data_IF_065265706165
#
_entry.id   IF_065265706165
#
_cell.length_a   1.000
_cell.length_b   1.000
_cell.length_c   1.000
_cell.angle_alpha   90.00
_cell.angle_beta   90.00
_cell.angle_gamma   90.00
#
_symmetry.space_group_name_H-M   'P 1'
#
loop_
_entity.id
_entity.type
_entity.pdbx_description
1 polymer ?
#
# COMPACT_ATOMS: atom_id res chain seq x y z
N UNK A 1 -6.81 -10.74 13.41
CA UNK A 1 -6.78 -9.26 14.01
C UNK A 1 -5.97 -8.33 13.32
N UNK A 2 -4.85 -8.04 13.06
CA UNK A 2 -3.88 -7.13 12.83
C UNK A 2 -4.37 -6.74 11.14
N UNK A 3 -4.72 -7.22 10.51
CA UNK A 3 -5.58 -6.86 9.08
C UNK A 3 -6.89 -6.24 9.16
N UNK A 4 -7.62 -6.91 10.07
CA UNK A 4 -8.86 -6.25 10.13
C UNK A 4 -8.68 -4.82 11.09
N UNK A 5 -8.20 -4.83 12.10
CA UNK A 5 -7.82 -3.44 13.06
C UNK A 5 -7.35 -2.58 12.05
N UNK A 6 -6.60 -2.47 11.17
CA UNK A 6 -5.39 -1.62 11.27
C UNK A 6 -6.42 0.03 10.78
N UNK A 7 -7.57 -0.68 9.80
CA UNK A 7 -8.12 1.08 9.99
C UNK A 7 -8.85 1.63 10.59
N UNK A 8 -8.87 0.79 11.78
CA UNK A 8 -10.28 1.02 12.42
C UNK A 8 -10.16 2.71 13.19
N UNK A 9 -9.10 3.06 13.50
CA UNK A 9 -8.63 4.08 14.18
C UNK A 9 -7.91 5.47 13.34
N UNK A 10 -8.59 6.12 12.23
CA UNK A 10 -8.02 7.23 11.59
C UNK A 10 -6.73 6.14 10.53
N UNK A 11 -7.02 4.82 9.89
CA UNK A 11 -6.49 4.39 9.63
C UNK A 11 -5.38 3.75 9.90
N UNK A 12 -4.97 3.74 10.87
CA UNK A 12 -4.17 3.11 12.08
C UNK A 12 -2.84 4.15 12.68
N UNK A 13 -3.60 5.62 12.13
CA UNK A 13 -2.44 6.83 12.35
C UNK A 13 -3.08 7.84 13.81
N UNK A 14 -2.81 6.74 14.68
CA UNK A 14 -3.03 7.29 16.16
C UNK A 14 -2.34 6.85 16.89
N UNK A 15 -1.11 7.39 18.00
CA UNK A 15 -0.51 6.48 19.61
C UNK A 15 -1.42 4.96 19.94
N UNK A 16 -2.04 5.16 20.36
CA UNK A 16 -3.09 3.86 20.10
C UNK A 16 -3.34 2.94 19.28
N UNK A 17 -3.83 3.46 18.28
CA UNK A 17 -3.82 2.37 17.44
C UNK A 17 -2.51 1.68 16.80
N UNK A 18 -1.29 2.27 16.93
CA UNK A 18 -0.01 2.05 16.28
C UNK A 18 0.48 0.74 17.99
N UNK A 19 0.59 1.33 18.66
CA UNK A 19 0.93 0.54 20.28
C UNK A 19 0.01 -0.84 19.50
N UNK A 20 -1.19 -1.13 19.51
CA UNK A 20 -2.08 -2.17 19.63
C UNK A 20 -1.70 -3.04 18.30
N UNK A 21 -1.34 -2.21 16.95
CA UNK A 21 -0.37 -2.69 15.62
C UNK A 21 0.63 -3.48 15.97
N UNK A 22 1.56 -3.06 16.86
CA UNK A 22 3.05 -2.97 17.31
C UNK A 22 2.48 -4.90 17.90
N UNK A 23 1.87 -4.79 19.25
CA UNK A 23 1.60 -5.63 20.20
C UNK A 23 0.97 -7.13 19.24
N UNK A 24 0.12 -6.82 17.91
CA UNK A 24 -0.05 -7.70 17.29
C UNK A 24 0.45 -8.20 16.50
N UNK A 25 1.53 -7.20 15.93
CA UNK A 25 2.67 -7.91 15.07
C UNK A 25 3.92 -8.99 16.04
N UNK A 26 4.20 -8.51 17.25
CA UNK A 26 4.63 -9.03 17.67
C UNK A 26 4.20 -10.61 17.78
N UNK A 27 3.00 -10.67 18.12
CA UNK A 27 2.10 -12.05 18.49
C UNK A 27 2.58 -12.57 17.35
N UNK A 28 1.90 -11.80 15.71
CA UNK A 28 2.09 -12.99 14.82
C UNK A 28 3.73 -13.09 14.56
N UNK A 29 4.47 -12.31 14.59
CA UNK A 29 6.28 -12.87 14.30
C UNK A 29 6.30 -14.01 15.31
N UNK A 30 5.70 -14.03 16.38
CA UNK A 30 6.09 -15.06 17.18
C UNK A 30 5.79 -16.46 16.58
N UNK A 31 3.87 -16.19 16.46
CA UNK A 31 4.00 -17.49 16.08
C UNK A 31 3.79 -17.99 14.84
N UNK A 32 4.93 -17.29 13.99
CA UNK A 32 4.90 -17.54 12.65
C UNK A 32 6.69 -18.24 12.99
N UNK A 33 7.41 -17.88 13.93
CA UNK A 33 8.87 -18.14 14.55
C UNK A 33 8.66 -19.78 14.53
N UNK A 34 7.10 -20.48 15.63
CA UNK A 34 6.96 -21.04 16.71
C UNK A 34 6.52 -21.99 15.60
N UNK A 35 5.70 -21.70 14.72
CA UNK A 35 5.76 -22.64 13.21
C UNK A 35 6.09 -23.17 12.55
N UNK A 36 7.44 -22.70 12.50
CA UNK A 36 8.54 -22.59 10.96
C UNK A 36 7.76 -22.56 9.85
N UNK A 37 8.78 -22.48 8.96
CA UNK A 37 8.22 -22.51 7.24
C UNK A 37 7.82 -23.33 7.20
N UNK A 38 6.31 -23.23 6.11
CA UNK A 38 5.62 -24.63 6.10
C UNK A 38 6.71 -25.47 4.71
N UNK A 39 7.03 -26.61 4.71
CA UNK A 39 7.86 -27.68 4.41
C UNK A 39 7.73 -27.55 2.50
N UNK A 40 6.28 -26.84 2.22
CA UNK A 40 6.19 -26.35 0.77
C UNK A 40 6.92 -25.58 -0.02
N UNK A 41 7.91 -24.88 0.60
CA UNK A 41 8.66 -23.68 0.08
C UNK A 41 10.35 -24.02 -0.12
N UNK A 42 10.41 -25.76 0.03
CA UNK A 42 11.64 -26.01 -0.62
C UNK A 42 10.97 -26.34 -1.62
N UNK A 43 12.22 -25.61 -2.74
CA UNK A 43 12.04 -26.01 -4.29
C UNK A 43 13.45 -26.67 -4.58
N UNK A 44 13.34 -27.83 -4.60
CA UNK A 44 14.62 -28.52 -4.70
C UNK A 44 14.88 -28.21 -6.76
N UNK A 45 15.80 -27.37 -6.96
CA UNK A 45 16.32 -26.79 -8.55
C UNK A 45 17.54 -26.60 -8.71
N UNK A 46 17.80 -26.80 -9.80
CA UNK A 46 19.04 -27.07 -10.23
C UNK A 46 20.39 -25.58 -10.26
N UNK A 47 19.53 -24.82 -9.45
CA UNK A 47 19.84 -23.00 -9.34
C UNK A 47 20.08 -22.65 -7.86
N UNK A 48 20.84 -23.91 -6.99
CA UNK A 48 20.83 -23.21 -5.69
C UNK A 48 21.40 -21.92 -4.82
N UNK A 49 22.39 -21.49 -5.89
CA UNK A 49 22.62 -20.09 -5.32
C UNK A 49 21.53 -19.03 -5.92
N UNK A 50 21.00 -19.37 -7.20
CA UNK A 50 20.03 -17.94 -7.60
C UNK A 50 18.70 -18.33 -6.57
N UNK A 51 18.05 -19.16 -6.36
CA UNK A 51 17.02 -19.46 -5.09
C UNK A 51 17.61 -19.02 -3.73
N UNK A 52 18.91 -19.32 -3.21
CA UNK A 52 19.15 -18.44 -2.01
C UNK A 52 19.30 -17.19 -1.84
N UNK A 53 19.85 -16.10 -3.10
CA UNK A 53 20.03 -14.98 -3.28
C UNK A 53 18.66 -14.45 -3.11
N UNK A 54 17.30 -14.84 -4.01
CA UNK A 54 16.50 -14.53 -4.07
C UNK A 54 15.18 -14.72 -2.51
N UNK A 55 15.75 -15.83 -2.23
CA UNK A 55 15.32 -15.87 -0.48
C UNK A 55 15.84 -14.33 0.66
N UNK A 56 17.66 -14.36 0.38
CA UNK A 56 18.18 -13.77 1.16
C UNK A 56 17.41 -12.18 0.59
N UNK A 57 17.31 -11.82 -0.62
CA UNK A 57 16.37 -10.61 -0.90
C UNK A 57 15.15 -10.07 -0.72
N UNK A 58 14.25 -11.58 -0.85
CA UNK A 58 12.69 -11.17 -0.04
C UNK A 58 12.92 -11.03 1.40
N UNK A 59 13.49 -11.79 2.10
CA UNK A 59 13.93 -11.63 3.54
C UNK A 59 14.31 -10.17 4.05
N UNK A 60 15.33 -9.61 3.29
CA UNK A 60 15.79 -8.25 3.55
C UNK A 60 14.72 -7.40 2.89
N UNK A 61 13.99 -7.64 2.08
CA UNK A 61 12.73 -6.79 1.89
C UNK A 61 12.13 -6.50 2.72
N UNK A 62 11.38 -8.41 3.52
CA UNK A 62 10.63 -8.18 4.15
C UNK A 62 10.95 -7.37 5.99
N UNK A 63 11.67 -7.49 5.69
CA UNK A 63 12.41 -7.20 7.24
C UNK A 63 12.82 -5.33 7.22
N UNK A 64 13.16 -4.79 5.40
CA UNK A 64 13.18 -3.52 5.70
C UNK A 64 13.10 -2.49 6.26
N UNK A 65 11.37 -2.50 6.52
CA UNK A 65 11.04 -1.49 7.61
C UNK A 65 11.69 -1.72 8.80
N UNK A 66 11.88 -2.30 9.59
CA UNK A 66 12.73 -2.65 10.72
C UNK A 66 13.86 -2.49 10.65
N UNK A 67 15.53 -3.23 9.69
CA UNK A 67 16.66 -3.04 9.84
C UNK A 67 16.76 -2.05 9.30
N UNK A 68 16.29 -0.94 8.17
CA UNK A 68 16.81 0.19 8.09
C UNK A 68 16.76 1.57 9.02
N UNK A 69 15.75 1.87 10.03
CA UNK A 69 15.96 1.86 10.85
C UNK A 69 16.85 1.78 11.92
N UNK A 70 16.71 0.13 12.13
CA UNK A 70 17.60 0.32 13.33
C UNK A 70 19.59 0.17 12.92
N UNK A 71 19.63 0.55 11.44
CA UNK A 71 21.17 1.03 10.93
C UNK A 71 21.11 2.72 11.45
N UNK A 72 19.81 3.25 10.69
CA UNK A 72 20.26 4.29 11.47
C UNK A 72 19.95 4.87 12.91
N UNK A 73 19.76 4.09 13.45
CA UNK A 73 20.16 4.20 15.03
C UNK A 73 21.27 4.11 15.80
N UNK A 74 22.44 3.11 14.60
CA UNK A 74 23.77 2.94 15.25
C UNK A 74 24.50 4.14 15.49
N UNK A 75 24.95 4.11 16.61
CA UNK A 75 25.82 5.18 17.18
C UNK A 75 26.93 5.85 16.26
N UNK A 76 27.08 6.60 15.94
CA UNK A 76 28.66 7.20 15.52
C UNK A 76 29.72 7.74 16.17
N UNK A 77 30.46 7.96 16.57
CA UNK A 77 32.00 9.48 16.96
C UNK A 77 30.87 10.67 16.36
N UNK A 78 31.15 10.82 17.23
CA UNK A 78 30.49 12.59 17.15
C UNK A 78 31.55 13.71 16.17
N UNK A 79 32.97 12.90 16.02
CA UNK A 79 33.86 13.22 14.76
C UNK A 79 33.33 13.15 13.14
N UNK A 80 32.37 11.68 13.25
CA UNK A 80 32.12 11.41 11.65
C UNK A 80 30.62 12.43 11.51
N UNK A 81 29.93 11.72 12.56
CA UNK A 81 28.80 12.71 12.73
C UNK A 81 28.74 13.86 12.42
N UNK A 82 29.50 14.52 12.78
CA UNK A 82 29.65 16.07 12.40
C UNK A 82 30.37 16.26 10.92
N UNK A 83 30.53 15.00 10.50
CA UNK A 83 31.31 15.70 8.98
C UNK A 83 30.46 14.74 7.62
N UNK A 84 29.33 14.16 7.83
CA UNK A 84 28.35 13.76 7.68
C UNK A 84 27.68 14.88 7.04
N UNK A 85 27.10 14.63 5.39
CA UNK A 85 26.07 15.36 4.79
C UNK A 85 25.07 15.85 5.23
N UNK A 86 24.68 17.70 5.06
CA UNK A 86 23.67 17.90 5.83
C UNK A 86 23.52 18.25 7.37
N UNK A 87 24.98 17.96 7.96
CA UNK A 87 24.57 17.76 9.44
C UNK A 87 25.36 18.88 10.08
N UNK A 88 25.98 19.85 9.38
CA UNK A 88 26.29 21.31 9.58
C UNK A 88 25.89 22.39 9.93
N UNK A 89 24.42 22.42 9.95
CA UNK A 89 23.52 22.93 10.08
C UNK A 89 22.59 22.78 11.56
N UNK A 90 22.95 20.86 11.91
CA UNK A 90 22.54 20.71 12.94
C UNK A 90 23.88 20.61 13.97
N UNK A 91 25.18 20.89 13.59
CA UNK A 91 26.22 21.17 14.84
C UNK A 91 25.79 22.46 15.33
N UNK A 92 25.42 23.17 14.11
CA UNK A 92 25.45 24.57 14.32
C UNK A 92 24.43 24.84 15.43
N UNK A 93 23.16 24.70 15.71
CA UNK A 93 22.14 24.44 16.60
C UNK A 93 22.35 24.04 17.43
N UNK A 94 23.13 22.88 17.73
CA UNK A 94 23.63 22.37 19.02
C UNK A 94 23.94 23.12 19.58
N UNK A 95 25.54 23.61 19.14
CA UNK A 95 26.15 24.75 19.46
C UNK A 95 25.52 26.23 20.15
N UNK A 96 24.59 26.48 19.33
CA UNK A 96 23.96 27.67 19.80
C UNK A 96 22.92 27.39 21.12
N UNK A 97 22.52 26.01 21.09
CA UNK A 97 21.32 25.68 21.81
C UNK A 97 22.08 25.19 23.40
N UNK A 98 23.65 25.22 23.06
CA UNK A 98 24.60 25.21 24.38
C UNK A 98 23.82 23.76 25.10
N UNK A 99 24.12 22.52 23.54
CA UNK A 99 23.39 21.14 23.73
C UNK A 99 24.82 20.27 25.03
N UNK A 100 24.43 19.25 25.78
CA UNK A 100 25.44 18.70 26.38
C UNK A 100 26.50 17.88 25.14
N UNK A 101 27.86 18.26 25.24
CA UNK A 101 28.97 17.53 24.29
C UNK A 101 29.01 15.74 24.46
N UNK A 102 28.68 15.42 23.63
CA UNK A 102 28.52 13.44 23.70
C UNK A 102 29.34 13.23 22.74
N UNK A 103 30.36 11.81 23.13
CA UNK A 103 31.09 11.27 22.35
C UNK A 103 30.50 10.28 21.17
N UNK A 104 29.04 10.03 20.99
CA UNK A 104 27.99 9.57 20.24
C UNK A 104 27.26 10.14 20.18
N UNK A 105 26.75 10.05 18.67
CA UNK A 105 25.08 10.45 17.84
C UNK A 105 24.49 9.54 17.21
N UNK A 106 23.54 9.19 17.04
CA UNK A 106 22.63 8.22 16.42
C UNK A 106 22.66 8.79 14.41
N UNK A 107 23.32 7.94 13.75
CA UNK A 107 23.64 8.34 12.18
C UNK A 107 21.87 9.15 12.13
N UNK A 108 20.66 9.11 12.54
CA UNK A 108 19.75 9.57 12.39
C UNK A 108 19.61 11.27 13.28
N UNK A 109 18.77 12.21 12.11
CA UNK A 109 19.12 13.22 12.84
C UNK A 109 18.35 13.77 13.88
N UNK A 110 17.07 12.67 14.39
CA UNK A 110 15.95 12.81 14.88
C UNK A 110 15.71 11.68 15.68
N UNK A 111 16.54 10.92 16.46
CA UNK A 111 16.79 9.42 16.74
C UNK A 111 15.30 8.80 17.29
N UNK A 112 14.68 9.80 17.83
CA UNK A 112 13.10 9.25 18.33
C UNK A 112 12.17 9.08 17.61
N UNK A 113 11.99 9.63 16.41
CA UNK A 113 11.18 9.45 15.43
C UNK A 113 11.99 8.42 14.53
N UNK A 114 13.21 8.07 14.10
CA UNK A 114 13.59 6.42 13.50
C UNK A 114 13.03 5.61 14.72
N UNK A 115 13.12 5.65 15.93
CA UNK A 115 12.69 4.70 16.92
C UNK A 115 11.11 4.10 16.77
N UNK A 116 10.17 5.58 16.25
CA UNK A 116 9.07 5.24 16.74
C UNK A 116 8.47 4.75 14.95
N UNK A 117 9.46 5.07 13.88
CA UNK A 117 9.17 4.25 12.64
C UNK A 117 9.75 3.17 12.35
N UNK A 118 10.64 2.76 13.44
CA UNK A 118 11.16 0.74 13.94
C UNK A 118 9.87 0.02 14.08
N UNK A 119 9.26 0.74 15.18
CA UNK A 119 8.54 0.26 15.77
C UNK A 119 6.96 -0.14 14.78
N UNK A 120 6.56 0.82 14.15
CA UNK A 120 5.95 0.90 12.88
C UNK A 120 6.09 0.48 12.18
N UNK A 121 7.59 -0.13 11.52
CA UNK A 121 7.77 -1.12 10.58
C UNK A 121 7.57 -2.40 11.35
N UNK A 122 7.24 -3.33 12.23
CA UNK A 122 7.41 -4.42 12.87
C UNK A 122 5.50 -4.93 12.46
N UNK A 123 4.42 -4.15 12.49
CA UNK A 123 3.43 -4.46 11.36
C UNK A 123 3.48 -4.71 10.24
N UNK A 124 4.31 -4.23 9.55
CA UNK A 124 4.56 -4.05 7.61
C UNK A 124 5.05 -5.40 7.69
N UNK A 125 6.70 -5.98 8.90
CA UNK A 125 7.19 -6.70 8.41
C UNK A 125 6.14 -8.21 8.83
N UNK A 126 5.43 -8.01 9.84
CA UNK A 126 4.59 -9.25 10.11
C UNK A 126 3.49 -9.43 9.10
N UNK A 127 2.66 -8.33 8.78
CA UNK A 127 1.70 -8.76 7.60
C UNK A 127 2.83 -9.00 6.32
N UNK A 128 4.02 -9.07 5.71
CA UNK A 128 4.33 -9.22 4.67
C UNK A 128 4.98 -10.52 4.81
N UNK A 129 5.40 -11.13 6.15
CA UNK A 129 5.82 -12.92 6.52
C UNK A 129 4.46 -13.59 6.79
N UNK A 130 3.40 -12.70 7.34
CA UNK A 130 2.22 -13.51 6.89
C UNK A 130 2.03 -14.07 5.65
N UNK A 131 1.57 -13.15 4.94
CA UNK A 131 0.92 -13.09 3.24
C UNK A 131 2.25 -14.57 2.66
N UNK A 132 3.26 -14.13 3.23
CA UNK A 132 3.97 -15.10 2.14
C UNK A 132 4.52 -16.27 2.71
N UNK A 133 4.53 -16.56 3.93
CA UNK A 133 4.57 -18.20 4.17
C UNK A 133 3.56 -18.72 5.16
N UNK A 134 2.49 -18.20 5.00
CA UNK A 134 1.15 -19.38 5.18
C UNK A 134 0.26 -19.71 4.32
N UNK A 135 0.06 -20.70 4.27
CA UNK A 135 -0.79 -21.62 3.28
C UNK A 135 -1.67 -20.95 2.92
N UNK A 136 -1.89 -21.41 1.86
CA UNK A 136 -2.65 -20.55 0.31
C UNK A 136 -4.54 -20.44 1.04
N UNK A 137 -5.01 -21.18 1.68
CA UNK A 137 -6.38 -21.45 2.36
C UNK A 137 -6.29 -20.47 3.38
N UNK A 138 -5.59 -20.04 4.31
CA UNK A 138 -5.22 -18.67 5.24
C UNK A 138 -5.08 -17.53 4.44
N UNK A 139 -4.38 -17.33 3.87
CA UNK A 139 -4.12 -16.32 2.63
C UNK A 139 -5.20 -15.60 2.00
N UNK A 140 -6.20 -16.90 1.26
CA UNK A 140 -7.49 -15.92 0.64
C UNK A 140 -8.37 -15.67 1.99
N UNK A 141 -8.77 -16.23 3.27
CA UNK A 141 -9.36 -15.75 4.27
C UNK A 141 -8.77 -14.29 4.91
N UNK A 142 -7.28 -14.69 4.66
CA UNK A 142 -6.76 -13.32 5.29
C UNK A 142 -7.49 -11.82 4.15
N UNK A 143 -7.57 -12.06 2.54
CA UNK A 143 -8.01 -11.40 1.39
C UNK A 143 -9.25 -10.98 1.83
N UNK A 144 -10.45 -12.43 2.28
CA UNK A 144 -11.64 -11.99 2.46
C UNK A 144 -11.83 -10.99 3.59
N UNK A 145 -10.90 -11.14 4.70
CA UNK A 145 -11.51 -10.12 5.86
C UNK A 145 -11.18 -8.99 5.33
N UNK A 146 -9.66 -8.66 4.83
CA UNK A 146 -9.48 -7.37 3.90
C UNK A 146 -10.81 -6.67 2.99
N UNK A 147 -11.64 -7.55 2.00
CA UNK A 147 -12.84 -7.32 1.56
C UNK A 147 -13.72 -6.60 2.27
N UNK A 148 -13.74 -7.56 3.24
CA UNK A 148 -14.90 -7.48 4.31
C UNK A 148 -14.98 -5.89 5.05
N UNK A 149 -13.52 -5.64 5.36
CA UNK A 149 -13.41 -4.69 5.83
C UNK A 149 -13.40 -3.33 5.06
N UNK A 150 -12.39 -3.62 3.59
CA UNK A 150 -13.04 -2.41 3.11
C UNK A 150 -14.06 -2.02 2.29
N UNK A 151 -15.17 -3.12 2.31
CA UNK A 151 -16.65 -2.84 2.01
C UNK A 151 -17.36 -2.28 3.16
N UNK A 152 -17.10 -2.61 4.42
CA UNK A 152 -17.48 -1.70 5.39
C UNK A 152 -16.75 -0.37 5.83
N UNK A 153 -15.85 0.13 5.14
CA UNK A 153 -14.89 1.25 5.19
C UNK A 153 -16.03 2.04 3.94
N UNK A 154 -16.18 1.86 3.15
CA UNK A 154 -16.56 2.30 1.87
C UNK A 154 -18.64 2.48 2.16
N UNK A 155 -19.30 1.71 3.13
CA UNK A 155 -20.32 1.66 3.30
C UNK A 155 -20.51 3.18 4.32
N UNK A 156 -19.27 3.04 5.19
CA UNK A 156 -19.35 4.33 6.08
C UNK A 156 -19.30 5.54 5.51
N UNK A 157 -17.95 5.32 4.83
CA UNK A 157 -17.94 6.63 3.65
C UNK A 157 -18.82 7.05 2.97
N UNK A 158 -19.93 6.45 2.54
CA UNK A 158 -21.17 6.50 1.69
C UNK A 158 -21.90 7.24 2.61
N UNK A 159 -22.15 6.72 3.80
CA UNK A 159 -23.27 6.75 4.87
C UNK A 159 -22.78 8.36 5.38
N UNK A 160 -21.57 8.50 5.37
CA UNK A 160 -20.69 10.24 5.92
C UNK A 160 -21.52 11.25 5.02
N UNK A 161 -21.52 10.75 3.65
CA UNK A 161 -22.66 12.25 2.71
C UNK A 161 -23.87 12.43 2.82
N UNK A 162 -24.52 11.25 3.63
CA UNK A 162 -26.00 11.55 3.77
C UNK A 162 -26.34 11.91 4.97
N UNK A 163 -27.38 11.27 5.75
CA UNK A 163 -28.11 11.92 7.08
C UNK A 163 -27.22 12.24 8.55
N UNK A 164 -25.95 11.42 7.77
CA UNK A 164 -24.98 10.74 9.22
C UNK A 164 -23.88 11.97 8.88
N UNK A 165 -23.68 12.68 8.57
CA UNK A 165 -22.25 13.32 8.04
C UNK A 165 -21.14 13.38 9.43
N UNK A 166 -21.89 13.63 10.96
CA UNK A 166 -21.08 13.54 11.66
C UNK A 166 -20.47 12.20 12.50
N UNK A 167 -20.80 11.13 11.58
CA UNK A 167 -20.53 9.71 11.60
C UNK A 167 -19.30 9.17 11.96
N UNK A 168 -18.68 8.99 12.85
CA UNK A 168 -16.82 8.62 13.59
C UNK A 168 -15.82 9.49 12.19
N UNK A 169 -16.18 10.40 12.71
CA UNK A 169 -15.43 11.76 11.94
C UNK A 169 -15.67 12.28 11.69
N UNK A 170 -16.26 12.28 10.56
CA UNK A 170 -16.79 12.16 8.97
C UNK A 170 -17.04 14.06 8.74
N UNK A 171 -17.26 14.44 9.81
CA UNK A 171 -18.02 15.84 9.78
C UNK A 171 -17.08 17.27 9.32
N UNK A 172 -15.53 16.76 9.56
CA UNK A 172 -14.36 17.66 9.36
C UNK A 172 -14.25 17.80 8.15
N UNK A 173 -14.46 16.86 7.23
CA UNK A 173 -13.93 16.90 5.82
C UNK A 173 -14.93 17.52 4.38
N UNK A 174 -15.83 18.42 4.71
CA UNK A 174 -16.39 19.08 3.59
C UNK A 174 -17.26 17.95 2.77
N UNK A 175 -18.07 17.05 3.37
CA UNK A 175 -18.65 16.32 2.75
C UNK A 175 -18.31 15.37 1.58
N UNK A 176 -17.38 14.77 1.59
CA UNK A 176 -16.33 13.66 0.89
C UNK A 176 -16.59 12.37 2.02
N UNK A 177 -16.52 11.69 1.81
CA UNK A 177 -16.45 9.83 1.81
C UNK A 177 -14.98 10.25 2.83
N UNK A 178 -14.64 9.26 3.70
CA UNK A 178 -13.64 9.04 4.31
C UNK A 178 -13.72 8.10 5.00
N UNK A 179 -14.43 7.30 5.44
CA UNK A 179 -14.60 5.72 6.49
C UNK A 179 -14.00 6.53 7.43
N UNK A 180 -13.44 5.72 8.66
CA UNK A 180 -12.35 5.46 9.36
C UNK A 180 -10.86 6.45 8.90
N UNK A 181 -10.85 6.58 8.40
CA UNK A 181 -8.94 7.77 7.54
C UNK A 181 -9.16 9.22 7.64
N UNK A 182 -8.45 10.02 8.21
CA UNK A 182 -8.24 11.44 8.70
C UNK A 182 -8.09 12.06 7.34
N UNK A 183 -7.95 11.22 6.20
CA UNK A 183 -7.91 11.96 4.62
C UNK A 183 -8.74 10.87 3.34
N UNK A 184 -9.16 11.75 2.75
CA UNK A 184 -10.08 10.79 1.43
C UNK A 184 -9.23 10.50 0.58
N UNK A 185 -7.88 10.69 0.50
CA UNK A 185 -6.78 10.17 -0.41
C UNK A 185 -6.52 8.99 0.09
N UNK A 186 -6.40 9.10 1.41
CA UNK A 186 -5.92 7.46 2.17
C UNK A 186 -7.09 6.55 1.79
N UNK A 187 -8.37 6.92 2.35
CA UNK A 187 -9.17 5.85 2.12
C UNK A 187 -9.51 5.70 0.85
N UNK A 188 -9.16 6.26 -0.36
CA UNK A 188 -9.25 6.09 -1.91
C UNK A 188 -8.43 4.79 -2.57
N UNK A 189 -7.29 5.35 -1.59
CA UNK A 189 -6.02 4.39 -1.80
C UNK A 189 -6.36 2.94 -1.70
N UNK A 190 -7.06 3.26 0.10
CA UNK A 190 -6.96 1.80 0.42
C UNK A 190 -8.44 0.43 0.09
N UNK A 191 -8.92 1.44 -0.74
CA UNK A 191 -9.97 0.62 -1.13
C UNK A 191 -9.66 0.36 -2.78
N UNK A 192 -8.72 1.31 -3.45
CA UNK A 192 -8.35 0.95 -4.91
C UNK A 192 -7.65 -0.48 -4.76
N UNK A 193 -6.71 -0.18 -3.60
CA UNK A 193 -5.88 -1.36 -3.39
C UNK A 193 -6.51 -3.18 -3.50
N UNK A 194 -8.30 -2.76 -3.25
CA UNK A 194 -9.00 -3.92 -2.85
C UNK A 194 -9.59 -4.64 -4.70
N UNK A 195 -10.20 -3.42 -4.91
CA UNK A 195 -10.84 -3.63 -6.18
C UNK A 195 -10.69 -4.76 -7.26
N UNK A 196 -9.24 -5.12 -7.37
CA UNK A 196 -8.67 -6.24 -8.37
C UNK A 196 -8.92 -7.44 -7.76
N UNK A 197 -9.14 -7.21 -6.12
CA UNK A 197 -9.39 -8.49 -5.63
C UNK A 197 -10.89 -9.10 -5.66
N UNK A 198 -11.81 -7.85 -5.43
CA UNK A 198 -13.34 -8.09 -5.50
C UNK A 198 -13.81 -8.78 -7.26
N UNK A 199 -12.89 -8.17 -8.03
CA UNK A 199 -13.16 -8.48 -9.61
C UNK A 199 -12.49 -10.05 -9.90
N UNK A 200 -11.38 -10.30 -9.13
CA UNK A 200 -11.25 -11.58 -9.11
C UNK A 200 -12.21 -12.83 -8.54
N UNK A 201 -12.92 -12.36 -7.18
CA UNK A 201 -13.60 -12.97 -6.92
C UNK A 201 -15.05 -12.92 -7.36
N UNK A 202 -15.34 -12.03 -7.72
CA UNK A 202 -16.43 -12.06 -8.87
C UNK A 202 -16.40 -12.93 -9.58
N UNK A 203 -15.31 -12.74 -10.69
CA UNK A 203 -15.25 -14.07 -11.73
C UNK A 203 -14.86 -15.29 -11.99
N UNK A 204 -14.74 -16.15 -10.45
CA UNK A 204 -14.88 -17.03 -9.59
C UNK A 204 -15.84 -17.35 -9.26
N UNK A 205 -16.34 -16.57 -9.00
CA UNK A 205 -17.99 -17.01 -8.31
C UNK A 205 -18.82 -17.00 -10.10
N UNK A 206 -18.81 -16.55 -11.10
CA UNK A 206 -19.38 -16.72 -12.12
C UNK A 206 -18.74 -17.46 -13.14
N UNK A 207 -17.64 -17.91 -13.27
CA UNK A 207 -17.21 -18.69 -14.27
C UNK A 207 -16.84 -20.13 -13.35
N UNK A 208 -17.44 -20.77 -12.44
CA UNK A 208 -17.09 -21.77 -12.02
C UNK A 208 -18.44 -22.89 -12.23
N UNK A 209 -18.09 -23.84 -13.39
CA UNK A 209 -19.26 -25.06 -13.75
C UNK A 209 -19.64 -25.72 -12.56
N UNK A 210 -20.76 -25.68 -12.42
CA UNK A 210 -21.24 -26.66 -11.39
C UNK A 210 -22.20 -27.93 -12.09
N UNK A 211 -22.60 -29.34 -11.71
CA UNK A 211 -23.58 -30.11 -12.33
C UNK A 211 -24.80 -29.56 -11.47
N UNK A 212 -24.73 -29.58 -10.45
CA UNK A 212 -25.98 -29.43 -9.40
C UNK A 212 -26.68 -27.89 -9.34
N UNK A 213 -27.91 -28.04 -8.95
CA UNK A 213 -28.77 -26.95 -9.31
C UNK A 213 -28.80 -25.98 -8.48
N UNK A 214 -29.17 -26.84 -7.08
CA UNK A 214 -28.38 -25.78 -5.74
C UNK A 214 -26.80 -25.40 -5.79
N UNK A 215 -26.10 -25.66 -6.20
CA UNK A 215 -24.55 -25.09 -6.03
C UNK A 215 -24.66 -23.71 -6.96
N UNK A 216 -25.65 -24.25 -8.40
CA UNK A 216 -25.34 -23.02 -9.21
C UNK A 216 -26.03 -21.71 -8.16
N UNK A 217 -27.56 -21.96 -7.92
CA UNK A 217 -27.98 -20.62 -6.93
C UNK A 217 -27.65 -20.12 -5.85
N UNK A 218 -26.36 -20.72 -4.97
CA UNK A 218 -25.73 -20.25 -4.08
C UNK A 218 -24.70 -19.92 -4.80
N UNK A 219 -24.11 -20.00 -5.74
CA UNK A 219 -22.93 -18.72 -6.88
C UNK A 219 -23.31 -17.90 -7.16
N UNK A 220 -24.60 -17.76 -7.75
CA UNK A 220 -25.04 -16.70 -8.35
C UNK A 220 -25.72 -15.73 -7.21
N UNK A 221 -26.20 -16.39 -6.52
CA UNK A 221 -26.29 -15.14 -5.37
C UNK A 221 -24.99 -14.39 -4.58
N UNK A 222 -23.65 -14.99 -4.49
CA UNK A 222 -22.70 -14.70 -3.91
C UNK A 222 -21.98 -13.83 -5.73
N UNK A 223 -22.27 -14.10 -6.93
CA UNK A 223 -21.83 -13.48 -7.55
C UNK A 223 -22.14 -11.84 -7.61
N UNK A 224 -23.91 -12.22 -7.51
CA UNK A 224 -24.75 -10.64 -6.60
C UNK A 224 -24.16 -9.94 -5.87
N UNK A 225 -23.44 -10.46 -4.60
CA UNK A 225 -23.08 -9.34 -3.51
C UNK A 225 -21.87 -9.42 -4.25
N UNK A 226 -20.88 -9.84 -4.63
CA UNK A 226 -19.59 -9.35 -4.98
C UNK A 226 -19.93 -8.28 -5.79
N UNK A 227 -20.92 -8.40 -7.02
CA UNK A 227 -21.28 -6.94 -7.73
C UNK A 227 -21.49 -6.29 -6.60
N UNK A 228 -22.70 -5.99 -5.92
CA UNK A 228 -22.71 -4.98 -5.19
C UNK A 228 -21.76 -4.63 -4.22
N UNK A 229 -20.41 -5.09 -3.64
CA UNK A 229 -19.71 -5.06 -3.16
C UNK A 229 -18.87 -3.71 -4.27
N UNK A 230 -18.43 -4.71 -5.67
CA UNK A 230 -17.77 -3.47 -6.22
C UNK A 230 -18.46 -2.44 -6.38
N UNK A 231 -19.40 -2.13 -6.99
CA UNK A 231 -20.53 -1.22 -6.82
C UNK A 231 -20.22 0.19 -5.65
N UNK A 232 -20.53 -0.53 -4.76
CA UNK A 232 -20.00 0.54 -3.45
C UNK A 232 -18.42 0.70 -3.04
N UNK A 233 -17.62 0.30 -3.30
CA UNK A 233 -16.65 0.61 -3.76
C UNK A 233 -15.85 1.61 -4.67
N UNK A 234 -16.53 0.99 -5.64
CA UNK A 234 -16.07 2.53 -7.28
C UNK A 234 -17.02 3.61 -6.37
N UNK A 235 -18.26 3.29 -6.01
CA UNK A 235 -18.88 4.37 -5.47
C UNK A 235 -18.13 5.59 -4.10
N UNK A 236 -17.69 4.73 -3.53
CA UNK A 236 -16.97 5.33 -2.16
C UNK A 236 -15.45 6.15 -2.56
N UNK A 237 -14.82 5.50 -3.67
CA UNK A 237 -13.54 6.05 -4.59
C UNK A 237 -14.46 7.61 -4.95
N UNK A 238 -15.01 7.60 -5.58
CA UNK A 238 -15.54 8.59 -6.57
C UNK A 238 -16.31 9.85 -5.31
N UNK A 239 -17.02 9.10 -4.54
CA UNK A 239 -17.66 10.02 -3.39
C UNK A 239 -16.27 10.84 -2.42
N UNK A 240 -14.82 10.17 -2.62
CA UNK A 240 -14.05 10.64 -1.79
C UNK A 240 -13.16 11.90 -2.26
N UNK A 241 -14.14 12.06 -3.39
CA UNK A 241 -12.98 13.17 -4.30
C UNK A 241 -11.84 13.39 -4.16
N UNK A 242 -11.15 12.33 -4.07
CA UNK A 242 -9.50 12.26 -4.77
C UNK A 242 -9.33 11.51 -6.24
N UNK A 243 -8.72 12.58 -6.66
CA UNK A 243 -8.48 12.69 -8.05
C UNK A 243 -7.72 11.57 -8.45
N UNK A 244 -6.46 11.35 -7.67
CA UNK A 244 -5.19 10.28 -7.60
C UNK A 244 -5.96 9.38 -7.11
N UNK A 245 -6.64 9.06 -6.30
CA UNK A 245 -7.32 7.72 -5.93
C UNK A 245 -8.43 7.58 -7.25
N UNK A 246 -9.18 8.11 -7.85
CA UNK A 246 -10.03 7.57 -9.32
C UNK A 246 -9.54 7.54 -9.87
N UNK A 247 -8.69 7.89 -10.60
CA UNK A 247 -7.56 7.62 -11.57
C UNK A 247 -6.93 6.37 -11.79
N UNK A 248 -6.52 5.92 -10.25
CA UNK A 248 -6.02 4.58 -10.05
C UNK A 248 -6.62 3.78 -10.06
N UNK A 249 -7.68 3.60 -9.29
CA UNK A 249 -8.82 2.85 -9.19
C UNK A 249 -9.54 2.86 -10.63
N UNK A 250 -9.55 3.64 -11.22
CA UNK A 250 -10.12 2.86 -12.83
C UNK A 250 -8.65 2.35 -13.75
N UNK A 251 -7.64 3.05 -13.61
CA UNK A 251 -6.69 2.38 -14.25
C UNK A 251 -6.36 0.61 -13.60
N UNK A 252 -6.32 0.43 -12.93
CA UNK A 252 -6.53 -1.02 -11.98
C UNK A 252 -7.43 -2.02 -11.92
N UNK A 253 -8.62 -1.08 -12.28
CA UNK A 253 -9.94 -1.47 -12.69
C UNK A 253 -10.18 -2.44 -14.12
N UNK A 254 -9.42 -1.49 -15.21
CA UNK A 254 -9.66 -2.26 -16.40
C UNK A 254 -8.34 -2.87 -16.70
N UNK A 255 -7.66 -2.91 -15.93
CA UNK A 255 -6.10 -3.97 -16.33
C UNK A 255 -6.84 -5.08 -15.42
N UNK A 256 -7.37 -5.08 -14.04
CA UNK A 256 -8.08 -6.28 -13.43
C UNK A 256 -9.40 -7.35 -14.65
N UNK A 257 -10.10 -6.14 -15.16
CA UNK A 257 -11.25 -6.66 -15.78
C UNK A 257 -10.43 -7.58 -17.16
N UNK A 258 -9.48 -6.79 -17.97
CA UNK A 258 -8.89 -7.39 -18.79
C UNK A 258 -7.95 -8.13 -18.92
N UNK A 259 -7.03 -8.22 -17.89
CA UNK A 259 -6.45 -9.68 -17.15
C UNK A 259 -7.43 -11.11 -16.93
N UNK A 260 -8.44 -10.55 -16.25
CA UNK A 260 -9.28 -11.66 -15.53
C UNK A 260 -9.99 -11.99 -16.75
N UNK A 261 -10.10 -11.28 -17.67
CA UNK A 261 -11.03 -12.04 -19.45
C UNK A 261 -10.66 -12.32 -20.38
N UNK A 262 -9.02 -12.64 -20.01
CA UNK A 262 -8.79 -13.21 -21.10
C UNK A 262 -9.04 -14.56 -20.68
N UNK A 263 -9.94 -15.39 -21.29
CA UNK A 263 -9.70 -17.33 -22.11
C UNK A 263 -9.76 -16.93 -23.37
N UNK A 264 -9.16 -18.26 -24.03
CA UNK A 264 -8.89 -18.63 -25.36
C UNK A 264 -10.26 -18.53 -26.61
N UNK A 265 -10.89 -18.71 -25.14
CA UNK A 265 -12.60 -19.44 -26.24
C UNK A 265 -13.56 -18.00 -26.65
N UNK A 266 -13.67 -16.73 -25.56
CA UNK A 266 -14.89 -16.45 -26.16
C UNK A 266 -14.55 -15.02 -26.14
N UNK A 267 -14.43 -14.38 -27.47
CA UNK A 267 -14.37 -12.64 -27.84
C UNK A 267 -15.36 -12.61 -26.98
N UNK A 268 -16.72 -12.90 -27.46
CA UNK A 268 -18.37 -12.34 -26.83
C UNK A 268 -18.32 -11.92 -25.44
N UNK A 269 -18.14 -13.23 -24.65
CA UNK A 269 -17.78 -12.48 -23.46
C UNK A 269 -16.98 -12.11 -22.87
N UNK A 270 -15.47 -11.71 -23.79
CA UNK A 270 -14.89 -9.88 -23.09
C UNK A 270 -15.38 -9.34 -23.47
N UNK A 271 -16.36 -8.94 -24.14
CA UNK A 271 -16.50 -7.74 -24.72
C UNK A 271 -17.53 -7.57 -23.93
N UNK A 272 -18.54 -8.38 -23.38
CA UNK A 272 -19.33 -7.89 -22.08
C UNK A 272 -18.97 -7.30 -20.90
N UNK A 273 -17.78 -8.14 -20.47
CA UNK A 273 -16.56 -7.96 -19.22
C UNK A 273 -16.84 -6.51 -19.40
N UNK A 274 -15.89 -5.83 -20.23
CA UNK A 274 -15.56 -4.42 -20.29
C UNK A 274 -16.76 -3.42 -20.52
N UNK A 275 -17.98 -3.94 -21.19
CA UNK A 275 -19.28 -3.11 -21.24
C UNK A 275 -19.80 -3.02 -19.93
N UNK A 276 -20.12 -4.44 -19.53
CA UNK A 276 -20.44 -4.12 -17.84
C UNK A 276 -19.89 -3.35 -17.12
N UNK A 277 -18.10 -3.47 -17.04
CA UNK A 277 -17.61 -2.37 -16.15
C UNK A 277 -17.52 -1.17 -16.73
N UNK A 278 -17.95 -0.34 -18.48
CA UNK A 278 -17.92 0.66 -18.25
C UNK A 278 -19.00 0.92 -17.74
N UNK A 279 -20.38 0.10 -17.80
CA UNK A 279 -21.78 0.92 -17.47
C UNK A 279 -21.77 0.81 -16.15
N UNK A 280 -20.75 -0.01 -15.33
CA UNK A 280 -20.92 0.22 -13.88
C UNK A 280 -20.79 1.32 -13.47
N UNK A 281 -18.85 1.46 -14.54
CA UNK A 281 -18.35 2.98 -13.77
C UNK A 281 -19.18 4.41 -14.48
N UNK A 282 -19.89 4.18 -15.09
CA UNK A 282 -21.28 5.39 -15.68
C UNK A 282 -22.32 5.35 -14.91
N UNK A 283 -22.66 3.86 -14.62
CA UNK A 283 -23.92 4.14 -13.13
C UNK A 283 -23.27 4.87 -11.91
N UNK A 284 -21.94 4.52 -11.35
CA UNK A 284 -21.31 5.19 -10.46
C UNK A 284 -21.61 6.58 -10.09
N UNK A 285 -20.72 7.21 -11.54
CA UNK A 285 -20.55 8.15 -11.92
C UNK A 285 -21.87 8.89 -12.09
N UNK A 286 -22.92 8.46 -12.34
CA UNK A 286 -23.70 9.43 -12.35
C UNK A 286 -24.74 8.96 -11.22
N UNK A 287 -24.54 8.52 -9.99
CA UNK A 287 -24.98 8.11 -8.70
C UNK A 287 -24.36 8.93 -7.77
N UNK A 288 -22.84 9.20 -7.92
CA UNK A 288 -22.21 10.14 -7.27
C UNK A 288 -22.55 11.84 -7.77
N UNK A 289 -22.93 11.79 -9.27
CA UNK A 289 -22.82 13.34 -9.34
C UNK A 289 -21.67 13.56 -10.78
N UNK A 290 -21.93 13.35 -11.95
CA UNK A 290 -21.07 13.71 -12.74
C UNK A 290 -20.49 15.45 -12.76
N UNK A 291 -21.07 16.28 -12.11
CA UNK A 291 -21.04 17.85 -11.86
C UNK A 291 -20.18 17.96 -10.55
N UNK A 292 -20.18 17.45 -9.80
CA UNK A 292 -19.17 16.88 -8.43
C UNK A 292 -18.22 16.96 -8.80
N UNK A 293 -17.50 15.61 -9.73
CA UNK A 293 -16.32 15.37 -10.15
C UNK A 293 -15.69 16.45 -11.04
N UNK A 294 -16.78 16.80 -12.31
CA UNK A 294 -15.89 17.99 -12.79
C UNK A 294 -15.75 19.15 -12.54
N UNK A 295 -16.77 19.57 -11.33
CA UNK A 295 -16.36 21.01 -10.98
C UNK A 295 -14.82 20.81 -9.96
N UNK A 296 -14.63 19.87 -9.43
CA UNK A 296 -13.57 19.71 -8.88
C UNK A 296 -12.01 19.63 -9.81
N UNK A 297 -11.95 19.17 -10.84
CA UNK A 297 -11.13 19.53 -12.18
C UNK A 297 -10.80 20.81 -12.31
N UNK A 298 -12.25 21.41 -12.60
CA UNK A 298 -12.55 23.10 -12.66
C UNK A 298 -12.11 23.75 -11.81
N UNK A 299 -12.57 23.32 -10.87
CA UNK A 299 -11.71 24.64 -9.56
C UNK A 299 -10.23 24.80 -8.83
N UNK A 300 -9.88 24.17 -9.49
CA UNK A 300 -8.15 24.04 -9.47
C UNK A 300 -7.40 24.61 -10.60
N UNK A 301 -8.21 25.71 -11.34
CA UNK A 301 -7.92 26.30 -12.18
C UNK A 301 -7.37 27.92 -11.28
N UNK A 302 -7.33 28.01 -10.03
CA UNK A 302 -6.69 28.90 -9.43
C UNK A 302 -5.05 28.22 -8.68
N UNK A 303 -4.72 27.02 -9.02
CA UNK A 303 -3.38 26.48 -8.83
C UNK A 303 -2.75 26.43 -7.89
N UNK A 304 -3.98 26.85 -6.62
CA UNK A 304 -3.06 27.05 -5.05
C UNK A 304 -3.22 25.85 -4.97
N UNK A 305 -3.88 24.72 -4.90
CA UNK A 305 -3.67 23.61 -3.79
C UNK A 305 -2.70 22.35 -4.78
N UNK A 306 -2.05 22.79 -6.19
CA UNK A 306 -1.60 22.20 -6.94
C UNK A 306 0.28 22.41 -6.63
N UNK A 307 0.11 23.53 -6.77
CA UNK A 307 1.20 24.24 -6.54
C UNK A 307 2.05 24.26 -5.59
N UNK A 308 1.11 24.42 -4.18
CA UNK A 308 1.89 24.07 -2.73
C UNK A 308 2.60 22.81 -2.68
N UNK A 309 1.51 21.88 -2.97
CA UNK A 309 2.39 20.34 -3.42
C UNK A 309 3.18 20.28 -4.05
N UNK A 310 3.29 20.47 -5.22
CA UNK A 310 4.84 21.01 -6.13
C UNK A 310 6.06 21.33 -5.10
N UNK A 311 5.22 22.89 -4.60
CA UNK A 311 6.67 23.06 -4.14
C UNK A 311 7.44 22.38 -2.90
N UNK A 312 6.38 21.93 -1.84
CA UNK A 312 6.97 20.69 -0.18
C UNK A 312 7.66 19.62 -1.20
N UNK A 313 7.01 19.13 -2.73
CA UNK A 313 8.03 18.17 -3.38
C UNK A 313 9.41 18.18 -3.79
N UNK A 314 9.47 19.56 -4.28
CA UNK A 314 11.28 20.23 -5.13
C UNK A 314 11.47 20.50 -3.46
N UNK A 315 10.86 20.87 -2.29
CA UNK A 315 12.09 21.45 -1.45
C UNK A 315 12.27 20.01 -0.69
N UNK A 316 11.62 19.26 -0.57
CA UNK A 316 12.03 17.55 -0.32
C UNK A 316 13.22 16.95 -0.90
N UNK A 317 12.99 17.57 -2.00
CA UNK A 317 13.72 16.86 -3.21
C UNK A 317 15.36 17.86 -2.76
N UNK A 318 14.99 18.77 -2.97
CA UNK A 318 16.77 19.35 -2.02
C UNK A 318 16.82 18.80 -1.16
N UNK A 319 15.84 18.56 0.36
CA UNK A 319 16.59 18.53 1.13
C UNK A 319 16.89 16.50 1.16
N UNK A 320 16.43 16.12 0.10
CA UNK A 320 17.01 14.75 -0.22
C UNK A 320 18.49 14.83 -0.34
N UNK A 321 18.97 15.62 -1.55
CA UNK A 321 19.99 16.18 -2.19
C UNK A 321 21.05 16.58 -0.86
N UNK A 322 20.26 17.05 -0.21
CA UNK A 322 21.75 17.89 0.88
C UNK A 322 21.68 16.58 1.91
N UNK A 323 20.80 15.72 2.13
CA UNK A 323 21.28 14.86 3.27
C UNK A 323 21.90 13.11 2.40
N UNK A 324 22.12 13.27 1.24
CA UNK A 324 22.60 12.54 0.30
C UNK A 324 24.28 11.92 0.88
N UNK A 325 24.43 10.77 0.69
CA UNK A 325 23.95 9.53 0.28
C UNK A 325 22.97 8.55 1.58
N UNK A 326 23.04 8.95 3.16
CA UNK A 326 22.73 8.96 4.52
C UNK A 326 21.47 9.03 4.77
N UNK A 327 20.31 10.01 4.17
CA UNK A 327 19.39 10.38 4.63
C UNK A 327 19.40 10.85 6.02
N UNK A 328 18.51 11.75 6.21
CA UNK A 328 17.65 12.08 7.48
C UNK A 328 17.47 11.45 9.04
N UNK A 329 17.24 10.36 8.36
CA UNK A 329 16.55 9.02 9.19
C UNK A 329 14.99 8.44 8.92
N UNK A 330 14.71 7.75 9.06
CA UNK A 330 13.34 6.95 8.67
C UNK A 330 12.56 7.40 9.61
N UNK A 331 11.15 8.11 9.39
CA UNK A 331 10.02 9.23 9.61
C UNK A 331 10.75 10.53 10.36
N UNK A 332 11.87 11.01 10.33
CA UNK A 332 12.47 12.44 10.58
C UNK A 332 11.73 13.34 9.40
N UNK A 333 10.89 13.34 8.85
CA UNK A 333 10.53 14.52 7.84
C UNK A 333 9.88 15.36 8.60
N UNK A 334 8.96 15.30 9.65
CA UNK A 334 8.01 16.66 10.23
C UNK A 334 9.02 17.41 10.95
N UNK A 335 10.28 17.00 11.61
CA UNK A 335 10.92 17.34 12.36
C UNK A 335 12.28 18.20 11.12
N UNK A 336 13.07 17.40 10.17
CA UNK A 336 14.11 17.99 9.80
C UNK A 336 13.05 18.92 8.26
N UNK A 337 11.97 18.63 7.74
CA UNK A 337 11.58 20.10 6.53
C UNK A 337 11.69 20.85 6.78
N UNK A 338 11.17 21.78 7.95
CA UNK A 338 11.01 22.61 8.36
C UNK A 338 12.22 23.54 8.11
N UNK A 339 13.30 23.32 7.96
CA UNK A 339 14.72 23.95 7.07
C UNK A 339 14.71 23.74 6.03
N UNK A 340 13.83 23.69 5.25
CA UNK A 340 13.45 23.63 3.66
C UNK A 340 12.27 23.79 3.18
N UNK A 341 11.65 24.71 4.21
CA UNK A 341 10.50 25.07 4.40
C UNK A 341 10.18 26.17 2.89
N UNK A 342 9.85 26.38 2.08
CA UNK A 342 9.56 27.70 1.10
C UNK A 342 9.30 28.61 1.29
N UNK A 343 10.05 29.40 0.96
CA UNK A 343 9.29 30.73 1.66
C UNK A 343 7.65 31.37 1.16
N UNK A 344 6.33 31.59 1.78
CA UNK A 344 5.55 31.63 1.19
C UNK A 344 4.20 30.55 1.31
N UNK A 345 5.31 29.33 1.28
CA UNK A 345 4.16 28.20 1.90
C UNK A 345 3.73 28.57 3.30
N UNK A 346 2.28 28.22 3.60
CA UNK A 346 1.53 28.43 4.91
C UNK A 346 1.04 27.23 5.35
N UNK A 347 1.72 27.02 6.76
CA UNK A 347 1.23 25.92 7.71
C UNK A 347 2.19 24.91 7.79
N UNK A 348 1.99 23.98 8.57
CA UNK A 348 3.11 22.79 9.13
C UNK A 348 2.76 21.89 8.42
N UNK A 349 3.65 21.38 7.53
CA UNK A 349 4.43 20.24 6.73
C UNK A 349 4.56 19.26 7.17
N UNK A 350 3.65 17.88 7.63
CA UNK A 350 3.92 16.86 8.19
C UNK A 350 4.61 15.83 6.72
N UNK A 351 4.41 16.20 5.66
CA UNK A 351 4.65 15.18 4.99
C UNK A 351 4.84 15.47 3.54
N UNK A 352 5.94 14.91 2.49
CA UNK A 352 5.83 15.71 1.45
C UNK A 352 4.91 15.36 0.48
N UNK A 353 3.84 14.51 0.23
CA UNK A 353 2.83 14.34 -0.68
C UNK A 353 3.55 13.71 -1.64
N UNK A 354 4.61 12.78 -1.71
CA UNK A 354 5.10 12.17 -2.71
C UNK A 354 6.02 11.07 -1.66
N UNK A 355 5.68 9.94 -1.77
CA UNK A 355 6.29 9.00 -1.04
C UNK A 355 7.83 8.48 -1.02
N UNK A 356 8.05 8.93 -2.71
CA UNK A 356 9.27 8.57 -2.88
C UNK A 356 10.16 9.53 -2.95
N UNK A 357 9.83 11.12 -2.59
CA UNK A 357 10.87 11.61 -2.31
C UNK A 357 11.15 11.91 -0.70
N UNK A 358 10.46 11.89 0.09
CA UNK A 358 9.76 11.51 1.17
C UNK A 358 10.98 10.48 1.96
N UNK A 359 10.48 9.06 1.16
CA UNK A 359 11.72 7.95 1.49
C UNK A 359 13.04 7.90 0.92
N UNK A 360 13.48 8.90 -0.13
CA UNK A 360 14.72 9.21 -0.44
C UNK A 360 15.18 10.30 0.26
N UNK A 361 14.78 11.03 0.98
CA UNK A 361 15.13 12.14 1.96
C UNK A 361 15.31 11.65 3.35
N UNK A 362 14.52 10.29 3.73
CA UNK A 362 15.14 10.12 5.38
C UNK A 362 15.94 8.85 5.40
N UNK A 363 15.37 7.75 3.67
CA UNK A 363 16.33 6.61 3.75
C UNK A 363 17.78 6.83 2.92
N UNK A 364 18.38 7.64 2.14
CA UNK A 364 18.49 7.94 1.25
C UNK A 364 19.57 6.92 0.30
N UNK A 365 20.45 6.58 0.15
CA UNK A 365 20.76 5.01 -0.49
C UNK A 365 20.43 4.12 -0.43
N UNK A 366 19.85 3.88 1.12
CA UNK A 366 19.36 2.20 1.58
C UNK A 366 18.30 1.67 1.18
N UNK A 367 17.36 2.76 1.16
CA UNK A 367 15.69 2.89 0.14
C UNK A 367 16.38 2.45 -1.12
N UNK A 368 17.07 3.57 -1.69
CA UNK A 368 17.16 3.59 -3.25
C UNK A 368 17.48 1.93 -3.72
N UNK A 369 18.40 1.66 -3.02
CA UNK A 369 19.33 0.02 -3.23
C UNK A 369 17.79 -0.83 -2.50
N UNK A 370 16.83 -0.92 -1.67
CA UNK A 370 15.79 -1.43 -1.74
C UNK A 370 14.60 -1.59 -2.62
N UNK A 371 14.90 -0.25 -2.80
CA UNK A 371 13.75 -0.30 -4.37
C UNK A 371 14.63 -0.37 -5.34
N UNK A 372 15.31 -0.75 -5.64
CA UNK A 372 15.87 -1.53 -7.70
C UNK A 372 15.88 -3.12 -7.06
N UNK A 373 15.76 -3.69 -5.47
CA UNK A 373 15.75 -5.16 -5.43
C UNK A 373 13.87 -5.39 -5.34
N UNK A 374 13.48 -4.67 -4.61
CA UNK A 374 11.74 -4.70 -4.97
C UNK A 374 11.60 -4.42 -6.30
N UNK A 375 11.80 -3.25 -7.08
CA UNK A 375 11.77 -3.70 -8.48
C UNK A 375 11.89 -4.77 -9.32
N UNK A 376 12.95 -5.36 -8.77
CA UNK A 376 13.98 -6.52 -10.05
C UNK A 376 13.11 -7.78 -9.51
N UNK A 377 12.93 -7.82 -7.80
CA UNK A 377 12.02 -8.93 -7.65
C UNK A 377 10.15 -9.26 -7.92
N UNK A 378 9.76 -7.84 -8.89
CA UNK A 378 8.12 -7.72 -8.91
C UNK A 378 8.26 -7.65 -10.41
N UNK A 379 9.67 -7.38 -11.49
CA UNK A 379 9.80 -7.58 -12.65
C UNK A 379 9.65 -9.21 -13.24
N UNK A 380 11.23 -9.55 -11.97
CA UNK A 380 10.98 -11.15 -12.45
C UNK A 380 9.45 -11.80 -12.18
N UNK A 381 9.08 -11.76 -11.11
CA UNK A 381 7.80 -12.63 -10.51
C UNK A 381 6.12 -12.10 -11.56
N UNK A 382 6.45 -10.85 -12.34
CA UNK A 382 5.49 -10.64 -13.16
C UNK A 382 5.71 -11.41 -14.36
N UNK A 383 7.02 -11.30 -15.13
CA UNK A 383 7.88 -12.09 -16.09
C UNK A 383 7.23 -13.68 -16.03
N UNK A 384 7.56 -14.55 -14.68
CA UNK A 384 7.36 -15.66 -14.34
C UNK A 384 5.85 -15.64 -14.85
N UNK A 385 4.76 -14.99 -13.96
CA UNK A 385 3.41 -14.82 -14.33
C UNK A 385 2.74 -14.70 -15.72
N UNK A 386 3.23 -13.57 -16.53
CA UNK A 386 3.30 -13.69 -18.16
C UNK A 386 3.77 -15.09 -18.69
N UNK A 387 4.89 -15.40 -18.63
CA UNK A 387 5.52 -16.74 -18.76
C UNK A 387 4.79 -17.65 -19.07
N UNK A 388 4.04 -18.42 -17.36
CA UNK A 388 3.02 -19.04 -17.24
C UNK A 388 1.60 -18.58 -17.79
N UNK A 389 0.93 -17.68 -17.91
CA UNK A 389 -0.35 -17.74 -18.99
C UNK A 389 0.00 -17.65 -20.27
N UNK A 390 1.17 -17.92 -20.92
CA UNK A 390 0.96 -18.08 -22.12
C UNK A 390 1.34 -19.73 -22.37
N UNK A 391 1.94 -20.34 -21.07
CA UNK A 391 2.26 -21.72 -21.63
C UNK A 391 1.16 -22.60 -21.28
N UNK A 392 0.54 -22.58 -19.87
CA UNK A 392 -0.43 -23.43 -19.81
C UNK A 392 -1.55 -22.48 -18.74
N UNK A 393 -1.69 -21.45 -18.85
CA UNK A 393 -2.69 -20.84 -18.28
C UNK A 393 -2.54 -20.13 -16.59
N UNK A 394 -3.14 -19.47 -16.23
CA UNK A 394 -2.88 -18.98 -15.26
C UNK A 394 -4.12 -19.72 -13.86
N UNK A 395 -3.88 -20.34 -13.29
CA UNK A 395 -4.73 -21.03 -12.46
C UNK A 395 -5.04 -20.03 -11.70
N UNK A 396 -5.70 -20.70 -10.10
CA UNK A 396 -6.58 -19.91 -9.24
C UNK A 396 -5.59 -19.15 -8.19
N UNK A 397 -4.39 -20.07 -7.95
CA UNK A 397 -3.22 -19.47 -7.08
C UNK A 397 -2.42 -18.09 -8.21
N UNK A 398 -1.84 -18.07 -9.18
CA UNK A 398 -1.28 -16.97 -10.15
C UNK A 398 -2.21 -16.40 -10.30
N UNK A 399 -3.70 -16.46 -10.44
CA UNK A 399 -4.77 -14.95 -10.56
C UNK A 399 -4.96 -14.26 -9.61
N UNK A 400 -4.78 -15.02 -8.19
CA UNK A 400 -4.89 -14.42 -7.04
C UNK A 400 -3.14 -13.24 -6.75
N UNK A 401 -2.62 -14.17 -6.98
CA UNK A 401 -0.83 -13.20 -7.00
C UNK A 401 -0.53 -12.05 -8.31
N UNK A 402 -1.46 -12.46 -9.53
CA UNK A 402 -1.83 -11.01 -10.28
C UNK A 402 -2.93 -10.31 -9.62
N UNK A 403 -3.58 -10.62 -8.97
CA UNK A 403 -4.73 -9.54 -8.40
C UNK A 403 -3.88 -8.54 -7.50
N UNK A 404 -3.54 -9.25 -6.93
CA UNK A 404 -2.60 -9.01 -6.14
C UNK A 404 -1.34 -7.57 -6.26
N UNK A 405 -1.05 -8.20 -7.20
CA UNK A 405 0.22 -7.52 -8.48
C UNK A 405 -0.64 -5.64 -8.92
N UNK A 406 -2.09 -6.03 -8.98
CA UNK A 406 -2.40 -4.96 -9.84
C UNK A 406 -2.61 -4.24 -8.02
N UNK A 407 -2.92 -4.93 -7.04
CA UNK A 407 -3.57 -3.83 -5.95
C UNK A 407 -2.43 -2.80 -5.63
N UNK A 408 -1.23 -3.45 -5.74
CA UNK A 408 0.06 -3.16 -5.50
C UNK A 408 0.62 -1.46 -6.05
N UNK A 409 0.21 -2.25 -7.51
CA UNK A 409 -0.25 -0.89 -8.43
C UNK A 409 -0.71 0.15 -8.07
N UNK A 410 -2.39 0.04 -7.53
CA UNK A 410 -3.09 1.11 -6.87
C UNK A 410 -1.94 1.93 -5.96
N UNK A 411 -1.34 1.47 -5.08
CA UNK A 411 -0.55 2.53 -4.20
C UNK A 411 0.83 3.34 -5.03
N UNK A 412 1.11 2.29 -5.96
CA UNK A 412 2.32 2.87 -6.29
C UNK A 412 2.20 3.83 -7.07
N UNK A 413 1.14 3.98 -8.08
CA UNK A 413 0.95 5.03 -8.76
C UNK A 413 0.11 6.31 -7.79
N UNK A 414 -0.70 5.67 -6.87
CA UNK A 414 -0.64 7.11 -5.69
C UNK A 414 0.13 7.78 -5.17
N UNK A 415 1.19 6.75 -4.47
CA UNK A 415 2.35 7.48 -3.84
C UNK A 415 2.60 8.60 -4.60
N UNK A 416 2.73 8.77 -6.32
CA UNK A 416 3.33 9.96 -6.41
C UNK A 416 2.74 11.37 -6.08
N UNK A 417 1.47 11.30 -6.02
CA UNK A 417 0.96 12.39 -5.68
C UNK A 417 0.28 12.68 -3.75
N UNK A 418 0.68 11.48 -3.25
CA UNK A 418 -0.12 11.53 -1.79
C UNK A 418 1.10 10.60 -1.13
N UNK A 419 1.26 10.68 0.37
CA UNK A 419 1.82 9.98 1.30
C UNK A 419 0.93 8.48 2.08
N UNK A 420 0.96 7.69 1.19
CA UNK A 420 -0.11 6.83 0.98
C UNK A 420 0.55 5.43 2.06
N UNK A 421 1.67 4.85 2.05
CA UNK A 421 2.51 4.48 2.84
C UNK A 421 3.28 5.03 4.19
N UNK A 422 2.67 6.31 4.48
CA UNK A 422 2.55 6.50 6.49
C UNK A 422 1.53 6.21 6.78
N UNK A 423 0.37 5.40 5.83
CA UNK A 423 -0.52 5.41 6.62
C UNK A 423 -0.79 3.83 7.05
N UNK A 424 -0.83 3.35 8.05
CA UNK A 424 -0.64 2.41 8.80
C UNK A 424 -1.29 1.17 8.10
N UNK A 425 -2.50 1.27 7.84
CA UNK A 425 -3.58 0.52 7.22
C UNK A 425 -3.39 0.29 6.03
N UNK A 426 -3.00 1.13 4.64
CA UNK A 426 -2.41 1.05 3.68
C UNK A 426 -1.00 0.40 3.63
N UNK A 427 -0.35 0.57 4.33
CA UNK A 427 1.06 -0.11 4.54
C UNK A 427 1.02 -1.36 4.65
N UNK A 428 0.22 -1.70 5.96
CA UNK A 428 0.36 -2.89 6.26
C UNK A 428 -0.75 -4.03 5.11
N UNK A 429 -1.82 -3.39 4.35
CA UNK A 429 -2.51 -4.22 3.34
C UNK A 429 -1.33 -3.88 1.97
N UNK A 430 -0.27 -3.02 1.94
CA UNK A 430 0.50 -2.73 0.36
C UNK A 430 1.50 -4.60 0.91
N UNK A 431 2.15 -4.43 2.22
CA UNK A 431 2.98 -4.94 2.15
C UNK A 431 2.29 -6.73 2.68
N UNK A 432 1.46 -6.49 2.80
CA UNK A 432 0.73 -7.68 2.74
C UNK A 432 0.41 -8.50 1.01
N UNK A 433 0.15 -7.62 0.17
CA UNK A 433 -0.23 -7.87 -0.94
C UNK A 433 0.97 -8.36 -1.41
N UNK A 434 2.11 -7.31 -1.55
CA UNK A 434 3.48 -7.92 -1.88
C UNK A 434 4.05 -9.20 -1.20
N UNK A 435 3.82 -9.86 -0.08
CA UNK A 435 4.08 -11.04 0.40
C UNK A 435 3.24 -11.92 -0.64
N UNK A 436 1.81 -11.54 -0.46
CA UNK A 436 0.91 -12.77 -1.54
C UNK A 436 1.65 -12.87 -2.81
N UNK A 437 2.02 -11.80 -3.30
CA UNK A 437 2.61 -11.37 -5.15
C UNK A 437 3.66 -11.92 -5.20
N UNK A 438 4.85 -11.97 -4.12
CA UNK A 438 6.02 -12.54 -4.31
C UNK A 438 6.31 -14.25 -3.73
N UNK A 439 5.40 -14.83 -3.48
CA UNK A 439 5.34 -16.28 -3.74
C UNK A 439 5.78 -17.11 -4.63
N UNK A 440 6.28 -18.32 -4.64
CA UNK A 440 6.72 -19.12 -5.31
C UNK A 440 5.78 -19.53 -5.95
N UNK A 441 5.90 -19.51 -7.38
CA UNK A 441 4.73 -20.16 -8.79
C UNK A 441 5.10 -21.78 -8.45
N UNK A 442 3.78 -22.47 -7.94
CA UNK A 442 3.75 -23.94 -7.51
C UNK A 442 3.95 -24.49 -8.78
N UNK A 443 4.57 -25.63 -9.36
CA UNK A 443 4.14 -25.74 -10.37
C UNK A 443 2.79 -26.70 -10.64
N UNK A 444 2.36 -26.53 -12.34
CA UNK A 444 0.52 -27.31 -12.40
C UNK A 444 1.00 -28.93 -11.92
N UNK A 445 0.22 -29.13 -10.64
CA UNK A 445 -0.10 -30.97 -10.53
C UNK A 445 -0.49 -31.19 -11.69
N UNK A 446 0.37 -32.24 -12.67
CA UNK A 446 0.28 -33.11 -13.27
C UNK A 446 -0.93 -33.62 -12.80
N UNK A 447 -2.68 -33.29 -13.52
CA UNK A 447 -3.22 -34.35 -13.47
C UNK A 447 -3.10 -35.73 -13.68
N UNK A 448 -3.78 -36.50 -12.93
CA UNK A 448 -3.34 -37.94 -13.13
C UNK A 448 -3.89 -37.98 -14.54
#
# INVERSE_FOLDING_TARGET
MLVGLSPIIRGGNRHVAMILLEWLALIVLFALLVQGPDRQHRAGGANMLSERLTALAIGALALAPVWVALVQLTPLPIAWWNALPGHSSYVEALRVAQAPEVAYRALSLAPDFTTLSLLAGLPLSAAFLLAYLSPLPQVRLLIQVFLVVATSQAVLGLMQLGPFPGLYFGAADGGRAIGTFANPNHFANYIAMTVPLTVLFLRQATTASTTEAGERGGRQSIAVVLGIVLFLLLAAVLASNSRGGTVTTLVVTMLAVWLLSRRRSHRREHRWGIVGVVALLALVAIAVGVDALLSRFEADKTGYFAGDRWQMVVSAWHGAMVFWPFGSGMGTFAAVYPAFHPVGLRGFVEHAHNDYVQLLMEGGLLVVALAIVALGLVVRQSIALVRRAQRSGLDSAALLQASCGLGLLAVVLHSWVEFNLRIPANAILATFLLGVFLRPLVAPTSRP
#
